data_IF_666788828878
#
_entry.id   IF_666788828878
#
_cell.length_a   1.000
_cell.length_b   1.000
_cell.length_c   1.000
_cell.angle_alpha   90.00
_cell.angle_beta   90.00
_cell.angle_gamma   90.00
#
_symmetry.space_group_name_H-M   'P 1'
#
loop_
_entity.id
_entity.type
_entity.pdbx_description
1 polymer ?
#
# COMPACT_ATOMS: atom_id res chain seq x y z
N UNK A 1 -4.05 4.42 0.10
CA UNK A 1 -5.26 4.70 -0.34
C UNK A 1 -5.92 4.55 1.06
N UNK A 2 -7.02 5.03 1.31
CA UNK A 2 -8.29 4.73 2.41
C UNK A 2 -9.25 3.63 1.62
N UNK A 3 -9.44 2.85 2.95
CA UNK A 3 -10.63 1.70 2.62
C UNK A 3 -11.82 2.07 3.27
N UNK A 4 -13.12 2.43 2.11
CA UNK A 4 -14.70 2.25 2.50
C UNK A 4 -14.55 4.25 3.47
N UNK A 5 -13.77 5.24 3.12
CA UNK A 5 -13.80 6.52 3.78
C UNK A 5 -15.38 7.12 3.98
N UNK A 6 -15.50 7.40 4.99
CA UNK A 6 -16.98 7.98 5.53
C UNK A 6 -17.29 9.20 4.20
N UNK A 7 -16.15 9.62 4.04
CA UNK A 7 -15.98 11.42 3.32
C UNK A 7 -15.64 10.94 1.99
N UNK A 8 -16.84 11.87 1.10
CA UNK A 8 -17.53 11.49 -0.43
C UNK A 8 -15.74 12.11 -1.05
N UNK A 9 -15.08 13.35 -0.25
CA UNK A 9 -14.22 14.06 -0.83
C UNK A 9 -12.64 13.37 -0.51
N UNK A 10 -12.44 12.15 0.08
CA UNK A 10 -11.40 10.79 -0.51
C UNK A 10 -10.91 10.71 -1.76
N UNK A 11 -9.75 11.11 -1.72
CA UNK A 11 -8.76 10.99 -2.90
C UNK A 11 -7.21 9.90 -2.94
N UNK A 12 -7.16 9.31 -3.20
CA UNK A 12 -5.68 8.43 -3.28
C UNK A 12 -4.49 10.00 -3.19
N UNK A 13 -3.72 9.63 -2.25
CA UNK A 13 -2.77 11.05 -2.06
C UNK A 13 -1.62 9.96 -2.85
N UNK A 14 -1.09 10.91 -3.70
CA UNK A 14 0.95 10.69 -4.52
C UNK A 14 1.34 11.37 -3.13
N UNK A 15 2.77 11.40 -3.07
CA UNK A 15 3.93 11.52 -2.13
C UNK A 15 4.95 11.11 -2.33
N UNK A 16 6.13 11.64 -2.49
CA UNK A 16 7.60 11.01 -2.80
C UNK A 16 8.07 10.09 -1.94
N UNK A 17 9.00 8.98 -2.66
CA UNK A 17 8.96 7.71 -2.42
C UNK A 17 9.78 7.99 -0.87
N UNK A 18 11.16 8.68 -0.77
CA UNK A 18 11.56 9.04 0.75
C UNK A 18 10.91 9.78 1.67
N UNK A 19 9.47 9.52 1.40
CA UNK A 19 8.32 10.93 2.68
C UNK A 19 8.21 9.57 3.75
N UNK A 20 8.31 10.20 4.98
CA UNK A 20 7.64 9.63 6.40
C UNK A 20 6.06 9.30 6.20
N UNK A 21 5.37 8.61 6.50
CA UNK A 21 3.59 8.52 6.80
C UNK A 21 3.38 8.43 7.78
N UNK A 22 2.87 8.68 8.87
CA UNK A 22 2.46 8.65 10.08
C UNK A 22 1.00 8.50 10.46
N UNK A 23 1.15 7.50 10.37
CA UNK A 23 -0.78 6.92 10.81
C UNK A 23 -1.03 7.04 12.31
N UNK A 24 -1.98 7.79 13.20
CA UNK A 24 -2.17 7.79 14.31
C UNK A 24 -3.41 7.04 14.43
N UNK A 25 -3.96 6.20 15.05
CA UNK A 25 -5.15 5.43 15.43
C UNK A 25 -5.68 6.93 16.43
N UNK A 26 -6.92 7.19 16.32
CA UNK A 26 -7.67 8.06 17.31
C UNK A 26 -9.04 7.43 17.47
N UNK A 27 -9.19 7.31 18.56
CA UNK A 27 -10.60 7.08 19.65
C UNK A 27 -11.06 6.09 18.68
N UNK A 28 -10.28 4.73 19.24
CA UNK A 28 -11.10 3.30 18.87
C UNK A 28 -10.93 2.41 20.47
N UNK A 29 -11.86 1.77 20.58
CA UNK A 29 -12.02 1.22 21.59
C UNK A 29 -11.11 -0.55 21.67
N UNK A 30 -11.51 -0.84 20.01
CA UNK A 30 -10.52 -1.95 19.88
C UNK A 30 -9.17 -1.91 19.21
N UNK A 31 -8.34 -0.88 18.61
CA UNK A 31 -7.46 -0.18 18.77
C UNK A 31 -7.47 -0.34 17.03
N UNK A 32 -6.65 -1.27 16.06
CA UNK A 32 -6.00 -1.27 15.01
C UNK A 32 -5.18 -2.49 14.47
N UNK A 33 -5.20 -3.10 13.43
CA UNK A 33 -4.37 -3.77 12.85
C UNK A 33 -3.50 -3.46 11.63
N UNK A 34 -2.58 -4.28 11.38
CA UNK A 34 -1.67 -3.58 10.70
C UNK A 34 -1.03 -4.97 10.41
N UNK A 35 -1.21 -5.27 8.94
CA UNK A 35 -0.91 -6.30 8.04
C UNK A 35 0.66 -6.23 7.34
N UNK A 36 1.26 -7.49 7.29
CA UNK A 36 2.27 -6.99 5.87
C UNK A 36 2.40 -7.75 5.13
N UNK A 37 2.02 -7.58 3.85
CA UNK A 37 1.77 -8.39 2.58
C UNK A 37 1.00 -9.90 2.79
N UNK A 38 0.25 -9.36 3.52
CA UNK A 38 -1.18 -10.23 3.87
C UNK A 38 -0.78 -11.80 4.81
N UNK A 39 0.66 -11.47 5.26
CA UNK A 39 1.25 -12.74 5.83
C UNK A 39 1.61 -12.58 7.29
N UNK A 40 1.26 -11.74 7.70
CA UNK A 40 1.80 -11.20 9.47
C UNK A 40 0.92 -10.02 9.62
N UNK A 41 0.51 -9.83 10.84
CA UNK A 41 -0.12 -8.92 11.68
C UNK A 41 0.05 -8.89 12.91
N UNK A 42 0.23 -7.46 13.04
CA UNK A 42 0.53 -6.88 14.22
C UNK A 42 -0.71 -5.80 14.97
N UNK A 43 -1.26 -5.88 16.02
CA UNK A 43 -2.21 -5.04 17.18
C UNK A 43 -1.22 -3.80 17.40
N UNK A 44 -2.22 -2.36 17.42
CA UNK A 44 -1.81 -1.34 17.35
C UNK A 44 -3.01 -0.84 18.22
N UNK A 45 -2.30 -0.55 20.04
CA UNK A 45 -3.17 0.05 20.48
C UNK A 45 -2.93 1.63 20.49
N UNK A 46 -4.32 2.32 21.19
CA UNK A 46 -4.44 3.79 21.63
C UNK A 46 -3.07 4.07 22.06
N UNK A 47 -2.87 5.26 21.39
CA UNK A 47 -1.68 6.40 21.40
C UNK A 47 -0.17 6.07 21.00
N UNK A 48 -0.54 4.56 20.36
CA UNK A 48 0.63 4.36 19.49
C UNK A 48 0.49 4.67 17.70
N UNK A 49 1.94 5.29 17.69
CA UNK A 49 2.10 5.83 15.82
C UNK A 49 2.06 4.59 14.88
N UNK A 50 1.84 4.66 13.82
CA UNK A 50 2.24 3.90 13.05
C UNK A 50 2.92 4.91 12.27
N UNK A 51 4.12 4.22 11.95
CA UNK A 51 5.23 5.12 10.60
C UNK A 51 5.68 3.86 9.66
N UNK A 52 5.51 4.42 8.27
CA UNK A 52 5.73 3.45 7.31
C UNK A 52 6.77 4.97 6.45
N UNK A 53 7.92 3.85 6.29
CA UNK A 53 9.20 4.98 5.33
C UNK A 53 9.62 4.17 4.58
N UNK A 54 10.14 4.43 3.56
CA UNK A 54 11.20 4.25 2.50
C UNK A 54 12.08 2.50 3.33
N UNK A 55 12.65 1.88 3.28
CA UNK A 55 13.76 0.90 3.81
C UNK A 55 15.04 1.01 2.96
N UNK A 56 15.97 1.20 3.57
CA UNK A 56 17.30 1.12 2.67
C UNK A 56 17.94 0.37 2.05
N UNK A 57 17.21 -0.62 2.32
CA UNK A 57 17.96 -1.95 1.29
C UNK A 57 16.41 -2.21 0.41
N UNK A 58 16.85 -2.38 -1.15
CA UNK A 58 16.06 -2.86 -1.82
C UNK A 58 16.02 -4.56 -2.38
N UNK A 59 14.93 -4.64 -2.83
CA UNK A 59 15.20 -5.98 -3.55
C UNK A 59 15.53 -6.25 -4.75
N UNK A 60 16.25 -6.76 -5.10
CA UNK A 60 17.06 -7.46 -6.43
C UNK A 60 15.90 -8.17 -7.44
N UNK A 61 15.15 -7.90 -8.71
CA UNK A 61 14.35 -8.82 -9.52
C UNK A 61 15.29 -9.62 -10.73
N UNK A 62 15.08 -10.27 -10.76
CA UNK A 62 15.19 -10.36 -12.54
C UNK A 62 14.85 -10.42 -13.20
N UNK A 63 14.43 -10.26 -14.41
CA UNK A 63 13.63 -10.34 -15.53
C UNK A 63 13.92 -10.79 -16.98
N UNK A 64 13.23 -11.90 -17.29
CA UNK A 64 13.28 -12.26 -18.66
C UNK A 64 14.07 -11.40 -19.62
N UNK A 65 14.77 -11.70 -20.63
CA UNK A 65 15.33 -10.75 -21.39
C UNK A 65 13.74 -9.99 -22.55
N UNK A 66 12.50 -10.43 -22.38
CA UNK A 66 11.89 -10.31 -23.06
C UNK A 66 10.34 -9.34 -22.11
N UNK A 67 10.96 -8.72 -21.11
CA UNK A 67 10.18 -8.64 -19.90
C UNK A 67 9.74 -7.04 -20.29
N UNK A 68 8.07 -6.98 -19.77
CA UNK A 68 7.59 -5.57 -20.49
C UNK A 68 6.49 -5.99 -19.15
N UNK A 69 6.61 -4.94 -18.47
CA UNK A 69 5.89 -4.79 -17.21
C UNK A 69 4.51 -4.20 -17.70
N UNK A 70 4.46 -3.05 -18.74
CA UNK A 70 3.03 -2.78 -19.27
C UNK A 70 2.47 -4.30 -20.28
N UNK A 71 2.81 -4.88 -20.42
CA UNK A 71 2.40 -6.03 -21.74
C UNK A 71 1.23 -7.14 -20.28
N UNK A 72 2.60 -7.44 -19.28
CA UNK A 72 2.12 -8.18 -18.24
C UNK A 72 0.69 -7.32 -17.52
N UNK A 73 0.43 -6.37 -17.00
CA UNK A 73 -0.58 -5.79 -16.54
C UNK A 73 -1.66 -5.06 -17.46
N UNK A 74 -1.27 -5.04 -18.63
CA UNK A 74 -2.36 -5.59 -19.83
C UNK A 74 -3.25 -6.70 -19.84
N UNK A 75 -2.58 -7.84 -20.14
CA UNK A 75 -2.55 -8.87 -19.54
C UNK A 75 -3.37 -9.29 -18.30
N UNK A 76 -3.16 -9.10 -17.42
CA UNK A 76 -3.53 -9.22 -15.89
C UNK A 76 -5.15 -8.93 -15.77
N UNK A 77 -4.75 -7.78 -15.88
CA UNK A 77 -5.94 -6.82 -15.82
C UNK A 77 -7.17 -6.69 -17.38
N UNK A 78 -6.78 -7.38 -17.55
CA UNK A 78 -7.39 -7.19 -19.19
C UNK A 78 -7.63 -5.79 -20.13
N UNK A 79 -6.84 -4.91 -19.85
CA UNK A 79 -6.80 -3.74 -19.86
C UNK A 79 -6.59 -3.45 -21.64
N UNK A 80 -7.56 -3.17 -22.35
CA UNK A 80 -7.24 -2.88 -23.37
C UNK A 80 -7.63 -3.86 -24.98
N UNK A 81 -8.45 -5.33 -24.65
CA UNK A 81 -8.89 -6.06 -25.40
C UNK A 81 -9.96 -5.48 -26.13
N UNK A 82 -9.64 -5.66 -27.01
CA UNK A 82 -11.01 -5.60 -28.25
C UNK A 82 -11.68 -7.01 -27.98
N UNK A 83 -13.16 -6.64 -27.54
CA UNK A 83 -14.27 -7.85 -27.83
C UNK A 83 -14.31 -8.01 -29.22
#
# INVERSE_FOLDING_TARGET
>A
VSICPHTMSHRPLLVPGGSEVVIRVKESDEGATVSFDGQTSVAIADGQDIRVRQHGSFIHLLHPQNYDYFEIIRSKLHWGAKL
#
